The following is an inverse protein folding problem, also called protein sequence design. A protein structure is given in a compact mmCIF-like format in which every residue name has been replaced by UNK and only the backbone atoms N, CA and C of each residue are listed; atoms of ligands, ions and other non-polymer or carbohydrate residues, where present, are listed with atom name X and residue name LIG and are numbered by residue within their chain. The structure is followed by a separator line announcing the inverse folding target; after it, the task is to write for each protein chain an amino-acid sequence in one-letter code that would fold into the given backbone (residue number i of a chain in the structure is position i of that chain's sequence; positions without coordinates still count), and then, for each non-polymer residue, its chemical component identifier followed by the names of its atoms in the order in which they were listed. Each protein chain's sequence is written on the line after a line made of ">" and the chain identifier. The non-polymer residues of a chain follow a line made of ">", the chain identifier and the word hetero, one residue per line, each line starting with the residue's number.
data_IF_949283348696
#
_entry.id   IF_949283348696
#
_cell.length_a   1.000
_cell.length_b   1.000
_cell.length_c   1.000
_cell.angle_alpha   90.00
_cell.angle_beta   90.00
_cell.angle_gamma   90.00
#
_symmetry.space_group_name_H-M   'P 1'
#
loop_
_entity.id
_entity.type
_entity.pdbx_description
1 polymer ?
#
# COMPACT_ATOMS: atom_id res chain seq x y z
N UNK A 1 35.70 11.24 5.17
CA UNK A 1 35.66 10.57 4.69
C UNK A 1 35.30 8.83 5.08
N UNK A 2 34.90 8.85 6.20
CA UNK A 2 34.14 7.09 6.09
C UNK A 2 33.64 6.32 5.52
N UNK A 3 34.26 5.44 5.13
CA UNK A 3 34.24 4.56 4.06
C UNK A 3 33.71 3.20 5.03
N UNK A 4 32.36 3.89 5.19
CA UNK A 4 30.86 2.84 5.63
C UNK A 4 30.85 1.53 4.59
N UNK A 5 31.63 0.57 5.63
CA UNK A 5 31.46 -1.00 4.99
C UNK A 5 30.14 -1.24 4.61
N UNK A 6 29.56 -1.33 3.31
CA UNK A 6 28.47 -1.83 3.08
C UNK A 6 28.51 -3.34 3.72
N UNK A 7 27.12 -3.45 4.77
CA UNK A 7 27.00 -4.57 5.05
C UNK A 7 26.69 -5.71 4.39
N UNK A 8 27.55 -6.38 3.11
CA UNK A 8 27.32 -6.93 2.17
C UNK A 8 26.77 -8.62 3.32
N UNK A 9 25.36 -8.93 3.09
CA UNK A 9 24.87 -10.42 3.77
C UNK A 9 25.96 -11.41 3.16
N UNK A 10 26.52 -12.02 3.96
CA UNK A 10 27.23 -13.29 3.57
C UNK A 10 27.10 -14.07 2.31
N UNK A 11 25.42 -14.38 2.35
CA UNK A 11 24.93 -15.33 1.37
C UNK A 11 24.91 -14.27 0.04
N UNK A 12 24.91 -14.22 -1.19
CA UNK A 12 24.68 -14.17 -2.27
C UNK A 12 23.34 -14.10 -2.71
N UNK A 13 22.46 -12.94 -2.89
CA UNK A 13 20.96 -12.59 -3.23
C UNK A 13 20.76 -13.67 -4.63
N UNK A 14 19.82 -14.62 -4.38
CA UNK A 14 19.11 -15.42 -5.14
C UNK A 14 18.08 -14.98 -5.75
N UNK A 15 18.35 -13.76 -7.07
CA UNK A 15 17.24 -13.36 -7.48
C UNK A 15 16.74 -14.00 -8.65
N UNK A 16 15.38 -14.18 -8.99
CA UNK A 16 14.33 -14.93 -9.97
C UNK A 16 14.13 -14.01 -11.44
N UNK A 17 14.35 -14.05 -12.24
CA UNK A 17 13.89 -13.31 -13.60
C UNK A 17 12.39 -13.07 -13.88
N UNK A 18 11.92 -11.96 -13.17
CA UNK A 18 10.52 -11.55 -12.90
C UNK A 18 10.07 -11.32 -14.33
N UNK A 19 10.17 -10.98 -15.08
CA UNK A 19 10.07 -9.92 -15.87
C UNK A 19 11.15 -9.45 -17.14
N UNK A 20 10.87 -9.08 -18.65
CA UNK A 20 11.87 -8.57 -19.98
C UNK A 20 11.41 -7.93 -20.39
N UNK A 21 12.27 -6.75 -20.50
CA UNK A 21 11.38 -5.76 -21.38
C UNK A 21 12.07 -6.18 -23.02
N UNK A 22 11.27 -6.06 -23.90
CA UNK A 22 11.56 -6.30 -25.31
C UNK A 22 12.03 -5.18 -25.91
N UNK A 23 12.40 -5.01 -27.40
CA UNK A 23 12.79 -3.90 -28.43
C UNK A 23 13.03 -4.83 -29.63
N UNK A 24 12.31 -4.76 -30.48
CA UNK A 24 12.26 -5.26 -32.19
C UNK A 24 12.80 -6.64 -32.00
N UNK A 25 12.02 -7.69 -30.92
CA UNK A 25 12.57 -9.00 -30.59
C UNK A 25 13.54 -9.30 -30.10
N UNK A 26 14.46 -8.62 -29.37
CA UNK A 26 15.44 -8.72 -28.44
C UNK A 26 15.19 -8.45 -27.68
N UNK A 27 15.34 -9.13 -26.34
CA UNK A 27 15.32 -8.27 -24.86
C UNK A 27 16.66 -7.49 -24.80
N UNK A 28 15.70 -6.22 -24.30
CA UNK A 28 16.14 -5.16 -23.68
C UNK A 28 17.03 -5.13 -22.33
N UNK A 29 16.06 -5.66 -21.84
CA UNK A 29 16.34 -5.67 -20.03
C UNK A 29 15.40 -6.36 -19.53
N UNK A 30 16.39 -7.10 -18.45
CA UNK A 30 15.81 -8.12 -17.26
C UNK A 30 15.58 -7.49 -16.34
N UNK A 31 14.36 -8.12 -15.48
CA UNK A 31 14.34 -6.94 -14.19
C UNK A 31 13.76 -8.68 -13.24
N UNK A 32 15.39 -8.77 -12.43
CA UNK A 32 15.31 -9.54 -11.66
C UNK A 32 15.15 -9.32 -10.32
N UNK A 33 14.44 -10.36 -9.13
CA UNK A 33 14.10 -9.68 -8.00
C UNK A 33 13.48 -10.68 -7.38
N UNK A 34 12.80 -10.65 -6.28
CA UNK A 34 11.68 -11.55 -5.47
C UNK A 34 10.00 -11.39 -5.72
N UNK A 35 9.53 -12.19 -5.41
CA UNK A 35 7.79 -11.89 -5.79
C UNK A 35 7.29 -13.06 -4.71
N UNK A 36 6.54 -12.69 -3.66
CA UNK A 36 5.59 -13.56 -2.83
C UNK A 36 4.37 -13.50 -2.74
N UNK A 37 3.30 -14.52 -3.33
CA UNK A 37 2.08 -14.50 -2.62
C UNK A 37 1.50 -15.16 -1.53
N UNK A 38 0.30 -14.86 -0.62
CA UNK A 38 0.18 -15.55 0.31
C UNK A 38 -1.62 -16.14 0.21
N UNK A 39 -1.83 -16.91 0.48
CA UNK A 39 -2.88 -17.44 0.47
C UNK A 39 -3.93 -16.52 1.38
N UNK A 40 -5.17 -16.40 1.25
CA UNK A 40 -6.10 -16.38 2.53
C UNK A 40 -6.02 -16.96 3.71
N UNK A 41 -4.95 -18.08 3.99
CA UNK A 41 -4.83 -19.17 5.20
C UNK A 41 -3.16 -18.19 5.65
N UNK A 42 -2.93 -17.23 5.21
CA UNK A 42 -1.69 -17.17 5.05
C UNK A 42 -0.45 -17.86 4.95
N UNK A 43 -0.75 -18.85 4.05
CA UNK A 43 0.48 -19.86 3.35
C UNK A 43 1.14 -19.25 2.19
N UNK A 44 2.57 -19.58 2.09
CA UNK A 44 3.16 -19.04 0.76
C UNK A 44 2.43 -20.16 -0.40
N UNK A 45 1.81 -19.40 -1.60
CA UNK A 45 1.24 -20.26 -2.25
C UNK A 45 2.48 -20.02 -3.50
N UNK A 46 2.94 -18.82 -3.57
CA UNK A 46 3.95 -18.25 -4.74
C UNK A 46 5.29 -17.84 -3.89
N UNK A 47 6.50 -18.14 -3.88
CA UNK A 47 7.71 -17.49 -3.56
C UNK A 47 8.55 -17.58 -4.85
N UNK A 48 9.34 -16.38 -5.89
CA UNK A 48 10.16 -16.65 -6.70
C UNK A 48 11.29 -15.62 -5.60
N UNK A 49 12.55 -15.91 -5.83
CA UNK A 49 13.68 -15.05 -5.58
C UNK A 49 13.62 -15.44 -4.18
N UNK A 50 14.54 -14.60 -2.85
CA UNK A 50 14.91 -14.51 -1.63
C UNK A 50 13.55 -14.31 -0.92
N UNK A 51 12.46 -14.80 -0.52
CA UNK A 51 11.05 -14.62 0.44
C UNK A 51 11.43 -14.06 1.16
N UNK A 52 12.61 -14.03 2.16
CA UNK A 52 13.02 -13.51 3.51
C UNK A 52 14.23 -12.84 3.88
N UNK A 53 14.67 -12.85 2.83
CA UNK A 53 15.66 -11.64 3.10
C UNK A 53 15.61 -10.32 3.34
N UNK A 54 15.55 -9.75 4.44
CA UNK A 54 15.55 -8.37 4.71
C UNK A 54 15.51 -7.24 3.57
N UNK A 55 14.64 -6.67 3.14
CA UNK A 55 14.82 -5.57 2.49
C UNK A 55 13.75 -4.27 2.79
N UNK A 56 14.91 -3.01 2.85
CA UNK A 56 13.67 -1.68 2.95
C UNK A 56 12.62 -1.68 2.59
N UNK A 57 11.65 -1.58 2.99
CA UNK A 57 10.27 -1.52 2.30
C UNK A 57 9.55 -0.49 1.81
N UNK A 58 10.51 0.60 1.88
CA UNK A 58 10.12 2.33 1.58
C UNK A 58 8.81 2.46 1.54
N UNK A 59 8.08 3.27 0.64
CA UNK A 59 7.08 3.77 0.41
C UNK A 59 5.52 2.75 1.72
N UNK A 60 5.81 1.36 1.06
CA UNK A 60 4.70 0.38 1.13
C UNK A 60 4.36 0.54 2.66
N UNK A 61 5.31 0.82 3.53
CA UNK A 61 4.90 1.17 5.16
C UNK A 61 4.39 1.72 5.17
N UNK A 62 3.75 2.91 4.45
CA UNK A 62 3.14 3.93 4.91
C UNK A 62 1.67 4.02 5.35
N UNK A 63 1.06 2.80 5.14
CA UNK A 63 -0.31 2.34 5.96
C UNK A 63 -0.34 2.02 7.04
N UNK A 64 1.02 1.12 7.59
CA UNK A 64 1.05 1.05 8.52
C UNK A 64 1.74 2.32 9.31
N UNK A 65 2.44 2.86 9.01
CA UNK A 65 2.60 4.42 9.43
C UNK A 65 1.36 5.26 9.81
N UNK A 66 0.48 5.26 9.52
CA UNK A 66 -0.71 5.82 8.97
C UNK A 66 -1.52 5.08 10.63
N UNK A 67 -1.20 3.96 10.92
CA UNK A 67 -2.17 3.00 12.05
C UNK A 67 -1.22 2.98 13.22
N UNK A 68 -0.16 3.54 13.26
CA UNK A 68 0.94 3.83 13.90
C UNK A 68 0.31 5.36 14.64
N UNK A 69 0.17 6.60 13.54
CA UNK A 69 0.12 7.64 13.58
C UNK A 69 -1.96 7.69 14.37
N UNK A 70 -2.51 6.84 13.86
CA UNK A 70 -3.90 6.84 14.66
C UNK A 70 -3.58 5.95 16.19
N UNK A 71 -3.05 4.91 16.48
CA UNK A 71 -3.38 4.44 17.47
C UNK A 71 -2.15 5.67 18.53
N UNK A 72 -1.55 6.90 18.18
CA UNK A 72 -0.72 7.38 19.39
C UNK A 72 -2.09 8.73 19.15
N UNK A 73 -3.10 8.52 18.62
CA UNK A 73 -4.16 9.48 18.74
C UNK A 73 -4.12 10.85 17.96
N UNK A 74 -3.96 10.36 16.85
CA UNK A 74 -4.12 11.47 15.52
C UNK A 74 -5.43 11.35 15.13
N UNK A 75 -6.19 12.00 15.27
CA UNK A 75 -8.19 11.98 14.68
C UNK A 75 -8.14 11.80 13.03
N UNK A 76 -7.62 11.60 12.62
CA UNK A 76 -7.75 11.18 10.89
C UNK A 76 -8.78 10.37 10.35
N UNK A 77 -9.49 11.13 9.40
CA UNK A 77 -10.89 10.32 8.99
C UNK A 77 -10.61 10.77 7.18
N UNK A 78 -11.23 9.50 6.41
CA UNK A 78 -11.55 10.27 5.01
C UNK A 78 -10.76 9.93 4.04
N UNK A 79 -10.12 11.19 3.26
CA UNK A 79 -8.95 11.73 2.78
C UNK A 79 -7.67 11.95 3.24
N UNK A 80 -8.05 12.37 5.05
CA UNK A 80 -6.50 12.63 5.54
C UNK A 80 -5.90 11.32 5.94
N UNK A 81 -6.71 10.09 6.04
CA UNK A 81 -5.94 8.58 6.26
C UNK A 81 -5.23 8.52 4.98
N UNK A 82 -6.51 8.72 3.85
CA UNK A 82 -5.78 8.24 2.15
C UNK A 82 -4.58 9.20 2.36
N UNK A 83 -4.17 10.77 2.46
CA UNK A 83 -3.00 11.50 2.16
C UNK A 83 -1.67 11.01 3.05
N UNK A 84 -2.21 10.52 4.57
CA UNK A 84 -1.15 9.76 5.33
C UNK A 84 -0.65 8.68 4.76
N UNK A 85 -1.35 7.64 4.19
CA UNK A 85 -0.72 6.21 3.28
C UNK A 85 0.06 6.61 1.97
N UNK A 86 0.25 7.95 1.53
CA UNK A 86 0.25 8.59 -0.08
C UNK A 86 1.52 8.32 -0.19
N UNK A 87 1.85 8.29 -1.61
CA UNK A 87 3.41 8.51 -2.02
C UNK A 87 2.96 9.47 -3.60
N UNK A 88 2.26 10.93 -3.02
CA UNK A 88 1.72 11.19 -4.28
C UNK A 88 2.23 12.30 -4.85
N UNK A 89 1.93 13.01 -5.85
CA UNK A 89 2.84 13.51 -6.47
C UNK A 89 3.05 14.81 -7.11
N UNK A 90 2.03 15.24 -5.34
CA UNK A 90 1.98 16.95 -5.19
C UNK A 90 1.04 17.50 -6.04
N UNK A 91 -0.02 16.74 -6.62
CA UNK A 91 -0.97 17.67 -7.22
C UNK A 91 -1.62 18.87 -6.13
N UNK A 92 -2.17 20.11 -6.67
CA UNK A 92 -2.72 20.82 -6.15
C UNK A 92 -4.00 20.37 -4.84
N UNK A 93 -4.82 19.02 -5.37
CA UNK A 93 -5.57 18.33 -4.63
C UNK A 93 -5.23 17.40 -3.63
N UNK A 94 -3.91 17.39 -3.54
CA UNK A 94 -2.44 16.04 -2.78
C UNK A 94 -2.35 17.13 -1.31
N UNK A 95 -1.84 18.32 -2.02
CA UNK A 95 -0.76 19.38 -1.28
C UNK A 95 -2.24 20.54 -0.18
N UNK A 96 -3.12 20.35 -0.94
CA UNK A 96 -4.75 20.92 -0.19
C UNK A 96 -4.96 19.64 1.04
N UNK A 97 -4.99 18.51 1.05
CA UNK A 97 -5.17 17.52 1.77
C UNK A 97 -4.22 17.33 2.73
N UNK A 98 -2.68 17.70 2.43
CA UNK A 98 -1.93 17.92 3.04
C UNK A 98 -2.03 19.20 4.27
N UNK A 99 -2.27 20.15 3.54
CA UNK A 99 -2.45 21.45 4.66
C UNK A 99 -3.66 21.35 5.22
N UNK A 100 -4.60 21.13 4.65
CA UNK A 100 -6.26 20.54 5.81
C UNK A 100 -5.55 19.74 7.09
N UNK A 101 -4.91 18.56 6.68
CA UNK A 101 -4.43 17.31 7.71
C UNK A 101 -3.23 18.61 9.07
N UNK A 102 -2.84 19.30 8.49
CA UNK A 102 -1.85 20.21 9.39
C UNK A 102 -2.54 21.23 10.17
N UNK A 103 -3.38 21.50 9.40
CA UNK A 103 -4.24 22.55 9.75
C UNK A 103 -5.35 22.46 11.10
N UNK A 104 -6.21 21.48 10.52
CA UNK A 104 -7.02 20.46 11.88
C UNK A 104 -5.85 20.09 12.74
N UNK A 105 -4.39 19.89 12.83
CA UNK A 105 -3.69 19.77 14.20
C UNK A 105 -3.02 20.88 14.94
N UNK A 106 -3.36 22.37 14.10
CA UNK A 106 -3.34 23.64 14.56
C UNK A 106 -1.81 24.38 14.02
N UNK A 107 -1.36 23.38 12.96
CA UNK A 107 0.19 23.59 12.50
C UNK A 107 -0.25 23.96 10.95
N UNK A 108 1.25 24.59 10.56
CA UNK A 108 1.33 25.20 8.97
C UNK A 108 2.42 24.04 8.56
N UNK A 109 2.54 24.38 6.66
CA UNK A 109 3.79 23.30 6.13
C UNK A 109 4.95 23.61 6.74
N UNK A 110 4.99 24.66 7.68
CA UNK A 110 6.66 24.90 8.34
C UNK A 110 7.17 23.76 9.44
N UNK A 111 6.23 23.28 10.03
CA UNK A 111 6.06 21.75 10.61
C UNK A 111 6.86 20.83 9.99
N UNK A 112 6.73 20.76 8.88
CA UNK A 112 7.00 19.61 8.06
C UNK A 112 8.57 19.60 7.54
N UNK A 113 9.26 18.47 8.61
CA UNK A 113 10.44 18.04 7.98
C UNK A 113 11.13 17.61 7.00
N UNK A 114 9.69 17.38 5.80
CA UNK A 114 10.55 16.38 4.50
C UNK A 114 11.08 18.00 3.67
N UNK A 115 11.77 17.38 2.66
CA UNK A 115 12.53 18.46 1.97
C UNK A 115 11.41 19.12 1.15
N UNK A 116 11.86 20.77 0.73
CA UNK A 116 11.33 20.95 -0.04
C UNK A 116 10.83 20.91 -1.84
N UNK A 117 9.87 20.53 -2.32
CA UNK A 117 10.19 19.94 -3.72
C UNK A 117 9.71 20.74 -4.47
N UNK A 118 9.92 20.57 -6.23
CA UNK A 118 8.57 20.86 -6.85
C UNK A 118 7.66 19.28 -6.82
N UNK A 119 6.27 19.45 -7.15
CA UNK A 119 5.37 18.80 -7.38
C UNK A 119 6.37 17.73 -8.75
N UNK A 120 5.99 16.13 -8.59
CA UNK A 120 6.41 14.96 -9.65
C UNK A 120 5.40 15.49 -10.73
N UNK A 121 3.76 15.80 -10.36
CA UNK A 121 2.97 16.24 -11.12
C UNK A 121 3.73 16.89 -12.25
N UNK A 122 3.70 16.74 -13.77
CA UNK A 122 3.64 17.38 -14.32
C UNK A 122 3.20 19.02 -14.36
N UNK A 123 1.90 18.75 -14.96
CA UNK A 123 1.36 19.69 -14.78
C UNK A 123 0.93 21.18 -14.10
N UNK A 124 1.08 20.19 -12.31
CA UNK A 124 1.34 21.13 -11.18
C UNK A 124 2.34 21.93 -11.07
N UNK A 125 3.61 21.19 -11.67
CA UNK A 125 4.64 21.68 -11.55
C UNK A 125 4.74 22.88 -12.54
N UNK A 126 3.92 22.48 -14.09
CA UNK A 126 4.26 23.78 -14.77
C UNK A 126 3.80 25.28 -14.53
N UNK A 127 2.38 24.71 -13.75
CA UNK A 127 1.32 25.56 -13.57
C UNK A 127 2.53 26.49 -12.52
N UNK A 128 3.18 26.10 -11.22
CA UNK A 128 3.86 26.66 -10.41
C UNK A 128 4.79 27.34 -11.04
N UNK A 129 6.12 26.73 -12.14
CA UNK A 129 6.47 27.62 -12.28
C UNK A 129 6.42 28.78 -13.39
N UNK A 130 5.36 28.43 -13.82
CA UNK A 130 4.59 29.68 -14.69
C UNK A 130 4.39 30.69 -13.66
N UNK A 131 3.76 30.51 -12.92
CA UNK A 131 2.78 31.26 -11.58
C UNK A 131 4.00 31.85 -10.59
N UNK A 132 5.32 31.71 -10.84
CA UNK A 132 6.37 31.91 -9.84
C UNK A 132 6.25 31.29 -8.27
N UNK A 133 6.11 30.16 -8.09
CA UNK A 133 5.93 29.80 -6.93
C UNK A 133 6.80 28.85 -6.56
N UNK A 134 7.57 28.68 -5.13
CA UNK A 134 8.69 28.28 -4.98
C UNK A 134 8.36 26.80 -4.51
N UNK A 135 9.73 26.21 -4.81
CA UNK A 135 9.32 24.98 -3.85
C UNK A 135 8.51 24.68 -2.34
N UNK A 136 7.93 23.70 -1.99
CA UNK A 136 7.40 23.64 -0.97
C UNK A 136 7.20 21.79 -0.69
N UNK A 137 7.61 21.70 1.15
CA UNK A 137 7.40 20.58 1.14
C UNK A 137 6.09 19.44 1.73
N UNK A 138 4.61 20.69 0.97
CA UNK A 138 4.02 20.07 0.66
C UNK A 138 4.07 19.08 -0.77
N UNK A 139 4.65 19.59 -1.30
CA UNK A 139 4.46 19.15 -2.40
C UNK A 139 5.57 17.90 -2.44
N UNK A 140 5.99 17.46 -1.50
CA UNK A 140 6.97 16.01 -1.04
C UNK A 140 6.33 14.83 -0.94
N UNK A 141 6.13 14.08 -1.95
CA UNK A 141 5.49 12.69 -1.79
C UNK A 141 5.32 11.59 -0.49
N UNK A 142 6.16 12.21 0.23
CA UNK A 142 5.24 11.88 1.73
C UNK A 142 4.62 12.72 2.87
N UNK A 143 4.72 14.27 2.53
CA UNK A 143 4.60 15.20 3.37
C UNK A 143 2.84 14.79 4.19
N UNK A 144 2.15 14.32 3.56
CA UNK A 144 0.72 13.43 3.87
C UNK A 144 1.52 12.60 5.00
N UNK A 145 2.34 11.45 5.27
CA UNK A 145 2.57 10.62 6.46
C UNK A 145 3.51 11.95 7.78
N UNK A 146 4.04 12.44 7.24
CA UNK A 146 4.74 13.98 7.71
C UNK A 146 3.47 14.78 8.64
N UNK A 147 2.50 15.00 8.17
CA UNK A 147 1.18 15.37 8.68
C UNK A 147 0.17 14.81 9.27
N UNK A 148 0.60 13.13 9.46
CA UNK A 148 -0.33 12.57 10.39
C UNK A 148 0.55 12.20 11.72
N UNK A 149 1.95 12.57 11.72
CA UNK A 149 2.52 12.21 12.59
C UNK A 149 2.59 13.46 13.75
N UNK A 150 2.69 14.73 13.01
CA UNK A 150 2.34 16.05 13.93
C UNK A 150 1.06 15.80 14.06
N UNK A 151 0.07 14.98 13.51
CA UNK A 151 -1.12 15.63 14.32
C UNK A 151 -1.23 14.73 15.51
N UNK A 152 -0.54 13.30 15.33
CA UNK A 152 -0.33 12.60 16.85
C UNK A 152 0.40 12.98 17.95
N UNK A 153 1.52 13.80 17.37
CA UNK A 153 2.52 14.31 18.48
C UNK A 153 1.71 15.80 18.94
N UNK A 154 0.91 16.32 18.30
CA UNK A 154 0.16 17.55 18.65
C UNK A 154 -1.10 17.12 19.69
N UNK A 155 -2.11 16.16 19.48
CA UNK A 155 -2.68 15.63 19.86
C UNK A 155 -2.68 15.14 21.07
N UNK A 156 -1.26 14.57 21.53
CA UNK A 156 -0.95 13.77 22.67
C UNK A 156 0.09 15.04 23.57
N UNK A 157 0.31 15.98 22.70
CA UNK A 157 1.58 17.06 23.72
C UNK A 157 -0.37 17.96 24.20
N UNK A 158 -0.93 17.95 24.02
CA UNK A 158 -2.19 19.02 23.97
C UNK A 158 -2.89 18.26 25.28
N UNK A 159 -2.53 16.92 25.88
CA UNK A 159 -3.49 16.33 27.11
C UNK A 159 -2.20 16.28 28.07
N UNK A 160 -1.31 17.09 27.94
CA UNK A 160 -0.08 17.60 28.99
C UNK A 160 -0.27 16.76 30.47
N UNK A 161 -1.73 17.90 30.84
CA UNK A 161 -1.93 17.59 32.60
C UNK A 161 -2.13 15.95 32.49
N UNK A 162 -2.94 15.01 31.77
CA UNK A 162 -3.54 13.70 31.72
C UNK A 162 -2.42 12.89 31.53
N UNK A 163 -1.37 13.43 31.32
CA UNK A 163 -0.25 11.95 30.66
C UNK A 163 1.49 12.43 30.48
N UNK A 164 1.93 11.79 31.88
CA UNK A 164 3.34 12.16 32.37
C UNK A 164 4.33 12.33 31.21
N UNK A 165 3.76 11.78 29.86
CA UNK A 165 4.89 11.41 28.73
C UNK A 165 4.61 12.67 27.76
N UNK A 166 3.74 13.25 27.57
CA UNK A 166 3.03 14.39 26.85
C UNK A 166 4.23 14.95 26.74
N UNK A 167 5.37 15.32 27.34
CA UNK A 167 6.32 16.18 27.19
C UNK A 167 7.32 15.66 26.68
N UNK A 168 7.70 14.26 26.02
CA UNK A 168 8.40 13.76 25.23
C UNK A 168 7.80 13.58 23.42
N UNK A 169 6.55 14.03 23.02
CA UNK A 169 5.66 14.37 21.60
C UNK A 169 5.71 15.33 21.12
N UNK A 170 7.11 15.63 21.15
CA UNK A 170 7.60 17.02 20.51
C UNK A 170 8.00 16.93 19.03
N UNK A 171 6.73 17.98 17.99
CA UNK A 171 6.86 18.34 16.98
C UNK A 171 7.67 18.66 16.30
N UNK A 172 8.97 18.97 16.75
CA UNK A 172 9.94 19.30 16.15
C UNK A 172 11.21 17.88 16.36
N UNK A 173 10.83 16.87 16.99
CA UNK A 173 12.02 15.51 17.42
C UNK A 173 10.84 14.19 16.75
N UNK A 174 9.91 14.50 16.09
CA UNK A 174 8.54 13.44 15.89
C UNK A 174 9.29 12.71 15.01
N UNK A 175 10.60 12.58 13.95
CA UNK A 175 11.59 12.16 13.25
C UNK A 175 12.36 11.19 13.88
N UNK A 176 12.71 11.53 15.17
CA UNK A 176 13.94 10.54 16.10
C UNK A 176 13.45 9.26 16.35
N UNK A 177 14.13 8.07 15.73
CA UNK A 177 13.77 7.16 15.99
C UNK A 177 13.58 6.57 17.97
N UNK A 178 14.25 7.62 18.58
CA UNK A 178 13.35 7.43 20.22
C UNK A 178 12.51 7.96 20.37
N UNK A 179 11.83 8.62 19.53
CA UNK A 179 10.65 9.33 19.77
C UNK A 179 9.40 8.58 20.08
N UNK A 180 8.56 8.51 21.01
CA UNK A 180 7.68 7.63 21.52
C UNK A 180 6.36 6.75 20.27
N UNK A 181 6.39 7.99 19.08
CA UNK A 181 5.69 7.86 17.95
C UNK A 181 6.52 6.86 17.21
N UNK A 182 7.99 6.91 16.74
CA UNK A 182 8.46 6.20 15.98
C UNK A 182 8.54 4.60 16.52
N UNK A 183 8.72 4.79 17.90
CA UNK A 183 8.89 3.46 18.35
C UNK A 183 7.37 2.60 18.24
N UNK A 184 6.37 3.42 19.06
CA UNK A 184 4.82 3.20 18.53
C UNK A 184 4.79 2.44 16.82
N UNK A 185 4.91 2.83 15.55
CA UNK A 185 5.16 3.14 14.40
C UNK A 185 5.92 1.46 14.22
N UNK A 186 7.19 1.24 14.66
CA UNK A 186 7.67 -0.08 14.77
C UNK A 186 6.64 -1.17 15.30
N UNK A 187 6.32 -0.83 16.81
CA UNK A 187 5.38 -1.87 17.54
C UNK A 187 4.33 -2.31 16.53
N UNK A 188 3.74 -1.43 15.60
CA UNK A 188 2.55 -1.69 14.77
C UNK A 188 3.41 -2.61 13.20
N UNK A 189 4.35 -2.01 12.82
CA UNK A 189 4.97 -2.63 11.59
C UNK A 189 5.52 -3.54 12.12
N UNK A 190 6.21 -4.47 13.09
CA UNK A 190 6.29 -5.61 13.66
C UNK A 190 5.14 -6.84 13.85
N UNK A 191 3.71 -5.97 14.70
CA UNK A 191 2.58 -6.91 14.83
C UNK A 191 2.10 -7.51 13.31
N UNK A 192 1.78 -6.35 12.64
CA UNK A 192 1.06 -6.44 10.93
C UNK A 192 2.36 -7.64 10.51
N UNK A 193 3.39 -7.26 10.16
CA UNK A 193 4.40 -8.28 9.67
C UNK A 193 4.86 -9.65 10.36
N UNK A 194 4.52 -9.64 11.37
CA UNK A 194 5.05 -10.82 12.50
C UNK A 194 6.10 -11.17 12.23
N UNK A 195 7.25 -10.32 12.78
CA UNK A 195 8.62 -10.74 12.71
C UNK A 195 8.80 -9.30 13.10
N UNK A 196 10.61 -9.06 13.80
CA UNK A 196 11.05 -8.05 14.34
C UNK A 196 11.48 -7.39 13.29
N UNK A 197 11.78 -6.07 13.09
CA UNK A 197 12.41 -5.17 12.44
C UNK A 197 13.95 -5.31 11.91
N UNK A 198 14.37 -6.03 10.71
CA UNK A 198 15.95 -6.55 10.57
C UNK A 198 16.95 -5.62 11.21
N UNK A 199 16.63 -4.00 10.63
CA UNK A 199 17.13 -3.44 10.37
C UNK A 199 16.33 -2.21 10.05
N UNK A 200 17.28 -0.91 10.65
CA UNK A 200 16.86 0.61 10.31
C UNK A 200 17.10 1.71 10.11
N UNK A 201 17.32 2.85 8.84
CA UNK A 201 17.75 3.42 8.35
C UNK A 201 17.19 4.91 8.29
N UNK A 202 17.78 6.42 7.82
CA UNK A 202 16.80 7.07 7.65
C UNK A 202 16.59 7.22 6.07
N UNK A 203 14.99 7.23 6.08
CA UNK A 203 14.21 7.44 4.33
C UNK A 203 15.17 8.98 4.23
N UNK A 204 14.38 8.66 2.01
CA UNK A 204 14.48 10.55 1.44
C UNK A 204 14.06 11.30 2.38
N UNK A 205 12.67 11.08 3.28
CA UNK A 205 11.92 12.35 3.56
C UNK A 205 12.69 12.48 5.21
N UNK A 206 13.13 12.09 5.49
CA UNK A 206 14.11 12.03 6.97
C UNK A 206 13.28 11.16 8.24
N UNK A 207 12.20 10.63 7.77
CA UNK A 207 11.98 9.40 8.49
C UNK A 207 12.37 7.91 8.70
N UNK A 208 12.67 7.58 9.74
CA UNK A 208 13.27 5.99 9.99
C UNK A 208 12.39 5.02 8.77
N UNK A 209 13.34 4.38 8.41
CA UNK A 209 13.06 3.52 7.16
C UNK A 209 13.48 1.69 7.90
N UNK A 210 12.37 0.93 7.88
CA UNK A 210 12.74 -0.90 8.05
C UNK A 210 12.87 -1.65 7.03
N UNK A 211 14.06 -2.56 7.02
CA UNK A 211 14.18 -3.68 6.94
C UNK A 211 13.58 -4.82 6.93
N UNK A 212 12.66 -5.44 6.59
CA UNK A 212 11.55 -6.56 6.40
C UNK A 212 12.15 -7.32 5.53
N UNK A 213 11.25 -8.52 5.84
CA UNK A 213 11.55 -9.65 4.57
C UNK A 213 9.83 -9.85 3.65
N UNK A 214 9.79 -10.02 2.34
CA UNK A 214 8.91 -9.79 1.59
C UNK A 214 7.18 -10.63 2.68
N UNK A 215 7.79 -11.78 2.94
CA UNK A 215 6.75 -12.69 3.35
C UNK A 215 6.01 -11.78 4.40
N UNK A 216 7.02 -10.86 5.74
CA UNK A 216 6.45 -10.23 6.47
C UNK A 216 5.53 -9.38 5.25
N UNK A 217 5.92 -8.61 5.09
CA UNK A 217 5.19 -7.22 3.79
C UNK A 217 4.16 -8.25 3.61
N UNK A 218 4.15 -9.23 2.78
CA UNK A 218 2.96 -10.21 2.26
C UNK A 218 1.44 -10.47 3.64
N UNK A 219 2.39 -10.21 4.98
CA UNK A 219 1.29 -10.89 6.13
C UNK A 219 1.00 -9.42 6.00
N UNK A 220 1.50 -8.31 6.03
CA UNK A 220 1.13 -7.18 6.71
C UNK A 220 0.08 -6.83 5.82
N UNK A 221 -0.13 -6.83 4.19
CA UNK A 221 -1.10 -6.46 3.29
C UNK A 221 -2.34 -7.50 3.34
N UNK A 222 -1.68 -8.89 3.92
CA UNK A 222 -2.66 -9.94 3.63
C UNK A 222 -4.33 -9.22 4.43
N UNK A 223 -3.25 -8.85 5.63
CA UNK A 223 -3.87 -8.91 6.85
C UNK A 223 -4.87 -7.26 6.97
N UNK A 224 -4.06 -6.21 6.23
CA UNK A 224 -5.06 -4.63 5.70
C UNK A 224 -5.85 -5.39 4.67
N UNK A 225 -5.97 -6.34 3.65
CA UNK A 225 -6.84 -6.46 2.33
C UNK A 225 -7.70 -6.76 2.87
N UNK A 226 -7.84 -7.78 3.78
CA UNK A 226 -9.45 -8.04 4.91
C UNK A 226 -9.63 -7.46 5.68
N UNK A 227 -8.91 -6.39 6.22
CA UNK A 227 -9.69 -5.22 6.86
C UNK A 227 -10.88 -3.93 6.22
N UNK A 228 -10.80 -4.22 4.71
CA UNK A 228 -11.40 -3.05 3.42
C UNK A 228 -12.82 -3.39 4.06
N UNK A 229 -13.63 -2.40 4.52
CA UNK A 229 -14.73 -2.56 4.90
C UNK A 229 -15.20 -3.56 6.35
N UNK A 230 -14.18 -3.75 6.67
CA UNK A 230 -14.79 -5.45 7.66
C UNK A 230 -15.01 -4.71 9.23
N UNK A 231 -15.76 -4.51 9.59
CA UNK A 231 -16.44 -4.06 11.31
C UNK A 231 -16.02 -5.31 12.09
N UNK A 232 -15.47 -6.44 12.38
CA UNK A 232 -14.58 -7.52 12.60
C UNK A 232 -12.82 -7.08 12.72
N UNK A 233 -12.78 -6.62 12.32
CA UNK A 233 -11.14 -6.11 11.64
C UNK A 233 -10.67 -4.84 13.03
N UNK A 234 -9.60 -5.04 13.41
CA UNK A 234 -8.89 -3.88 14.13
C UNK A 234 -9.50 -2.41 13.85
N UNK A 235 -10.23 -1.27 14.08
CA UNK A 235 -10.48 -0.78 13.84
C UNK A 235 -9.91 0.48 13.01
N UNK A 236 -8.37 0.45 13.50
CA UNK A 236 -7.65 1.22 12.37
C UNK A 236 -7.21 0.87 11.59
N UNK A 237 -7.41 -0.73 11.40
CA UNK A 237 -6.57 -1.17 10.26
C UNK A 237 -7.84 -1.05 9.31
N UNK A 238 -9.42 -1.32 9.45
CA UNK A 238 -9.96 -1.26 8.85
C UNK A 238 -9.88 0.06 8.29
N UNK A 239 -10.23 1.44 9.29
CA UNK A 239 -9.84 2.73 8.52
C UNK A 239 -9.29 2.75 7.11
N UNK A 240 -8.49 2.47 7.77
CA UNK A 240 -6.91 2.68 7.04
C UNK A 240 -7.14 2.30 5.37
N UNK A 241 -7.47 0.44 5.69
CA UNK A 241 -7.76 -0.05 4.15
C UNK A 241 -9.09 0.24 3.47
N UNK A 242 -10.36 1.18 3.89
CA UNK A 242 -11.24 1.60 3.94
C UNK A 242 -10.67 2.88 3.02
N UNK A 243 -9.96 3.34 4.09
CA UNK A 243 -9.92 4.94 3.20
C UNK A 243 -8.73 4.44 1.94
N UNK A 244 -7.92 3.94 2.17
CA UNK A 244 -7.17 4.05 0.60
C UNK A 244 -7.56 3.49 -0.46
N UNK A 245 -9.12 2.36 -0.74
CA UNK A 245 -10.02 2.49 -1.45
C UNK A 245 -10.89 3.07 -1.88
N UNK A 246 -11.16 3.59 -0.55
CA UNK A 246 -11.96 4.99 -1.26
C UNK A 246 -11.88 6.42 -1.93
N UNK A 247 -10.53 6.19 -1.55
CA UNK A 247 -9.45 7.62 -2.53
C UNK A 247 -8.06 7.38 -3.03
N UNK A 248 -7.84 6.40 -3.69
CA UNK A 248 -6.84 5.96 -4.21
C UNK A 248 -6.10 6.99 -4.85
N UNK A 249 -7.08 7.94 -5.87
CA UNK A 249 -6.51 9.03 -6.52
C UNK A 249 -5.93 10.29 -5.43
N UNK A 250 -5.60 10.38 -3.99
CA UNK A 250 -5.05 10.96 -3.50
C UNK A 250 -3.50 10.43 -2.96
N UNK A 251 -3.77 8.82 -3.19
CA UNK A 251 -2.60 7.99 -2.75
C UNK A 251 -1.40 8.26 -3.96
N UNK A 252 -1.60 7.66 -4.95
CA UNK A 252 -0.29 8.09 -6.15
C UNK A 252 -1.17 8.93 -7.27
N UNK A 253 -2.30 9.28 -7.51
CA UNK A 253 -3.09 10.52 -8.35
C UNK A 253 -4.09 9.75 -9.22
N UNK A 254 -4.44 10.28 -9.93
CA UNK A 254 -5.48 9.91 -10.87
C UNK A 254 -4.66 9.17 -11.95
N UNK A 255 -5.39 8.03 -12.72
CA UNK A 255 -4.26 7.19 -13.54
C UNK A 255 -4.21 6.52 -13.78
N UNK A 256 -3.06 6.72 -11.92
CA UNK A 256 -1.63 5.99 -11.93
C UNK A 256 -2.18 4.53 -11.64
N UNK A 257 -0.78 3.93 -12.13
CA UNK A 257 -1.14 2.21 -11.98
C UNK A 257 -1.41 1.52 -10.67
N UNK A 258 -1.30 2.75 -9.29
CA UNK A 258 -1.79 1.75 -7.91
C UNK A 258 -3.19 2.32 -8.16
N UNK A 259 -3.48 3.45 -8.61
CA UNK A 259 -5.48 3.98 -8.48
C UNK A 259 -5.95 2.84 -9.28
N UNK A 260 -5.56 2.64 -10.49
CA UNK A 260 -6.25 1.83 -11.50
C UNK A 260 -6.35 0.81 -10.75
N UNK A 261 -5.32 -0.05 -10.61
CA UNK A 261 -5.20 -1.83 -9.76
C UNK A 261 -6.26 -1.56 -8.61
N UNK A 262 -5.99 -0.44 -7.73
CA UNK A 262 -6.91 -0.33 -6.85
C UNK A 262 -8.40 -0.61 -6.99
N UNK A 263 -8.44 0.46 -7.99
CA UNK A 263 -10.22 0.94 -7.77
C UNK A 263 -10.73 -0.17 -8.40
N UNK A 264 -10.16 -1.51 -9.55
CA UNK A 264 -10.46 -2.27 -10.07
C UNK A 264 -10.92 -3.34 -9.31
N UNK A 265 -9.66 -3.98 -8.39
CA UNK A 265 -9.51 -4.82 -7.77
C UNK A 265 -9.83 -4.81 -6.11
N UNK A 266 -10.94 -3.50 -5.76
CA UNK A 266 -11.14 -3.24 -4.84
C UNK A 266 -10.28 -3.85 -3.72
N UNK A 267 -9.06 -3.44 -3.66
CA UNK A 267 -7.31 -3.92 -3.23
C UNK A 267 -6.98 -2.99 -2.41
N UNK A 268 -5.93 -3.03 -1.59
CA UNK A 268 -5.09 -1.98 -0.56
C UNK A 268 -3.97 -2.66 -1.78
N UNK A 269 -3.04 -1.09 -2.31
CA UNK A 269 -2.25 -1.46 -3.45
C UNK A 269 -1.48 -0.14 -3.19
N UNK A 270 -0.33 -0.66 -2.94
CA UNK A 270 0.86 0.31 -2.48
C UNK A 270 2.45 -0.06 -3.33
N UNK A 271 2.89 1.12 -3.64
CA UNK A 271 3.94 0.80 -4.60
C UNK A 271 5.18 1.61 -3.07
N UNK A 272 6.25 1.20 -3.63
CA UNK A 272 7.68 1.71 -2.89
C UNK A 272 8.64 2.25 -3.89
N UNK A 273 9.02 3.64 -3.60
CA UNK A 273 10.63 3.31 -3.81
C UNK A 273 11.77 2.11 -3.83
N UNK A 274 12.51 2.00 -4.77
CA UNK A 274 13.10 1.26 -4.75
C UNK A 274 12.29 -0.15 -5.64
N UNK A 275 11.93 -0.50 -6.43
CA UNK A 275 10.94 -1.45 -7.36
C UNK A 275 10.45 -2.02 -6.16
N UNK A 276 9.83 -1.42 -5.17
CA UNK A 276 8.72 -2.35 -4.34
C UNK A 276 6.95 -2.25 -4.86
N UNK A 277 6.12 -3.44 -4.65
CA UNK A 277 4.43 -3.32 -5.04
C UNK A 277 4.07 -3.95 -3.90
N UNK A 278 2.98 -3.58 -3.12
CA UNK A 278 2.37 -4.63 -2.56
C UNK A 278 1.05 -4.36 -2.48
N UNK A 279 0.13 -5.92 -2.55
CA UNK A 279 -1.15 -6.10 -3.30
C UNK A 279 -1.66 -6.41 -2.14
N UNK A 280 -2.82 -6.15 -1.51
CA UNK A 280 -3.75 -6.89 -0.51
C UNK A 280 -4.92 -7.14 -1.38
N UNK A 281 -5.40 -8.02 -1.20
CA UNK A 281 -7.15 -8.25 -1.77
C UNK A 281 -8.14 -8.72 -0.72
N UNK A 282 -9.33 -8.03 -0.90
CA UNK A 282 -10.07 -8.43 -0.10
C UNK A 282 -10.20 -9.88 0.69
N UNK A 283 -9.90 -10.79 -0.11
CA UNK A 283 -10.09 -12.38 0.32
C UNK A 283 -8.87 -12.63 1.15
N UNK A 284 -7.78 -11.79 1.79
CA UNK A 284 -6.60 -12.10 2.48
C UNK A 284 -5.44 -12.81 1.39
N UNK A 285 -5.88 -12.79 0.11
CA UNK A 285 -4.53 -13.22 -0.81
C UNK A 285 -3.67 -11.81 -0.51
N UNK A 286 -2.60 -11.63 -0.61
CA UNK A 286 -1.78 -10.69 -0.91
C UNK A 286 -0.50 -10.84 -1.79
N UNK A 287 0.05 -9.49 -2.63
CA UNK A 287 1.30 -10.33 -3.38
C UNK A 287 2.36 -8.76 -2.61
N UNK A 288 3.91 -9.51 -2.89
CA UNK A 288 4.53 -8.68 -2.90
C UNK A 288 5.84 -8.80 -3.90
N UNK A 289 5.92 -7.51 -4.37
CA UNK A 289 7.19 -7.86 -5.52
C UNK A 289 8.30 -6.54 -5.20
N UNK A 290 9.87 -7.25 -5.45
CA UNK A 290 10.93 -6.56 -5.20
C UNK A 290 11.55 -6.73 -6.13
N UNK A 291 11.63 -5.56 -7.72
CA UNK A 291 12.80 -5.60 -8.34
C UNK A 291 13.92 -5.12 -7.81
N UNK A 292 15.18 -5.82 -7.95
CA UNK A 292 16.57 -5.57 -7.49
C UNK A 292 17.44 -4.63 -7.56
N UNK A 293 17.02 -4.26 -8.86
CA UNK A 293 18.07 -3.17 -9.48
C UNK A 293 17.01 -1.38 -9.05
N UNK A 294 16.00 -1.82 -7.92
CA UNK A 294 14.56 -0.52 -8.06
C UNK A 294 14.13 -0.21 -9.03
N UNK A 295 14.13 -0.73 -10.40
CA UNK A 295 13.04 -0.13 -11.25
C UNK A 295 11.56 -0.81 -10.81
N UNK A 296 10.64 0.61 -10.79
CA UNK A 296 9.21 0.20 -10.88
C UNK A 296 8.51 -0.20 -11.91
N UNK A 297 9.28 -0.68 -13.46
CA UNK A 297 8.69 -0.68 -14.61
C UNK A 297 8.11 -1.87 -14.53
N UNK A 298 8.32 -3.21 -14.26
CA UNK A 298 7.91 -4.80 -14.01
C UNK A 298 7.04 -4.96 -12.41
N UNK A 299 6.48 -3.97 -11.75
CA UNK A 299 6.20 -4.54 -10.52
C UNK A 299 4.62 -4.56 -10.31
N UNK A 300 4.04 -4.03 -11.07
CA UNK A 300 2.58 -4.44 -11.72
C UNK A 300 2.55 -5.53 -12.49
N UNK A 301 3.78 -5.72 -13.38
CA UNK A 301 3.13 -7.15 -14.28
C UNK A 301 3.41 -8.27 -13.24
N UNK A 302 4.56 -8.18 -12.31
CA UNK A 302 5.14 -9.68 -11.68
C UNK A 302 3.89 -9.73 -10.55
N UNK A 303 3.27 -8.71 -10.29
CA UNK A 303 2.35 -8.72 -9.04
C UNK A 303 1.10 -9.36 -9.35
N UNK A 304 0.43 -8.67 -10.73
CA UNK A 304 -0.44 -9.22 -11.54
C UNK A 304 -0.93 -11.02 -11.73
N UNK A 305 0.53 -11.09 -12.54
CA UNK A 305 0.25 -12.46 -13.06
C UNK A 305 1.04 -13.41 -11.67
N UNK A 306 1.58 -13.19 -10.87
CA UNK A 306 2.00 -13.58 -9.78
C UNK A 306 0.72 -14.41 -8.97
N UNK A 307 -0.49 -13.20 -8.87
CA UNK A 307 -1.85 -13.03 -7.42
C UNK A 307 -2.19 -14.42 -9.15
N UNK A 308 -2.30 -14.09 -10.57
CA UNK A 308 -2.71 -14.96 -11.27
C UNK A 308 -2.60 -16.29 -11.55
N UNK A 309 -1.34 -16.68 -11.63
CA UNK A 309 -0.82 -17.99 -11.16
C UNK A 309 -0.89 -18.66 -10.13
N UNK A 310 -1.60 -18.18 -8.64
CA UNK A 310 -1.73 -18.68 -7.46
C UNK A 310 -3.72 -19.00 -7.57
N UNK A 311 -4.09 -18.08 -8.74
CA UNK A 311 -5.23 -18.59 -8.78
C UNK A 311 -6.37 -17.69 -8.61
N UNK A 312 -5.86 -16.35 -7.66
CA UNK A 312 -6.65 -15.53 -7.28
C UNK A 312 -6.89 -14.10 -8.44
N UNK A 313 -6.77 -14.32 -9.55
CA UNK A 313 -6.88 -12.98 -10.51
C UNK A 313 -7.23 -14.07 -11.73
N UNK A 314 -8.20 -13.74 -12.68
CA UNK A 314 -8.48 -14.67 -13.73
C UNK A 314 -7.73 -13.83 -15.29
N UNK A 315 -7.60 -14.46 -16.16
CA UNK A 315 -6.91 -13.86 -17.09
C UNK A 315 -7.16 -12.89 -17.69
N UNK A 316 -8.81 -12.58 -17.68
CA UNK A 316 -9.19 -11.59 -18.85
C UNK A 316 -9.15 -10.70 -17.49
N UNK A 317 -8.96 -10.49 -16.10
CA UNK A 317 -8.85 -9.33 -15.11
C UNK A 317 -7.80 -8.92 -15.65
N UNK A 318 -6.73 -9.81 -15.18
CA UNK A 318 -5.26 -9.23 -15.69
C UNK A 318 -5.02 -8.83 -16.68
N UNK A 319 -5.22 -8.96 -17.84
CA UNK A 319 -4.70 -9.02 -18.84
C UNK A 319 -5.55 -7.18 -19.45
N UNK A 320 -6.83 -7.02 -18.73
CA UNK A 320 -7.41 -5.74 -19.00
C UNK A 320 -6.78 -4.35 -17.77
N UNK A 321 -6.17 -5.30 -16.69
CA UNK A 321 -5.04 -4.44 -15.79
C UNK A 321 -4.02 -3.97 -16.67
N UNK A 322 -3.47 -5.38 -17.23
CA UNK A 322 -2.13 -4.76 -17.71
C UNK A 322 -2.16 -3.40 -18.80
N UNK A 323 -3.32 -3.79 -19.56
CA UNK A 323 -3.51 -2.89 -20.68
C UNK A 323 -3.62 -1.54 -20.07
N UNK A 324 -4.45 -1.15 -19.10
CA UNK A 324 -4.23 0.22 -18.13
C UNK A 324 -3.09 0.50 -17.78
N UNK A 325 -2.50 -0.27 -16.89
CA UNK A 325 -1.09 0.27 -16.14
C UNK A 325 -0.29 0.40 -16.75
N UNK A 326 0.52 -0.61 -17.91
CA UNK A 326 1.66 -0.34 -18.57
C UNK A 326 1.96 -0.03 -19.46
N UNK A 327 3.23 0.86 -19.80
CA UNK A 327 3.43 1.86 -20.68
C UNK A 327 4.09 0.70 -21.77
N UNK A 328 3.12 0.84 -23.21
CA UNK A 328 4.61 0.21 -24.14
C UNK A 328 6.04 0.68 -23.99
N UNK A 329 6.76 -0.35 -25.22
CA UNK A 329 8.16 0.16 -25.12
C UNK A 329 8.14 1.00 -26.41
N UNK A 330 8.55 2.17 -26.73
CA UNK A 330 8.14 2.94 -27.86
C UNK A 330 9.27 3.04 -28.57
N UNK A 331 9.04 3.81 -29.99
CA UNK A 331 10.19 4.49 -30.27
C UNK A 331 9.95 4.79 -32.06
N UNK A 332 10.45 6.26 -31.63
CA UNK A 332 9.91 6.90 -33.07
C UNK A 332 8.79 7.01 -32.82
N UNK A 333 8.05 7.67 -34.33
CA UNK A 333 6.89 8.23 -34.29
C UNK A 333 6.29 7.55 -35.56
N UNK A 334 5.15 7.31 -36.04
CA UNK A 334 4.34 6.69 -37.28
C UNK A 334 3.12 7.13 -37.11
N UNK A 335 2.54 7.95 -38.24
CA UNK A 335 1.24 8.61 -38.33
C UNK A 335 0.73 9.73 -37.19
N UNK A 336 2.01 10.20 -36.70
CA UNK A 336 1.99 11.10 -35.45
C UNK A 336 1.34 10.32 -34.49
N UNK A 337 1.37 9.12 -34.06
CA UNK A 337 1.43 8.85 -32.50
C UNK A 337 2.64 7.64 -32.25
N UNK A 338 3.07 7.50 -31.26
CA UNK A 338 4.79 6.61 -30.57
C UNK A 338 4.43 5.77 -31.05
N UNK A 339 5.24 4.93 -32.04
CA UNK A 339 4.72 3.79 -32.08
C UNK A 339 5.52 2.54 -31.18
N UNK A 340 4.90 1.37 -30.72
CA UNK A 340 4.87 0.44 -30.13
C UNK A 340 6.60 -0.32 -30.97
N UNK A 341 6.95 -0.67 -30.09
CA UNK A 341 7.85 -1.29 -30.97
C UNK A 341 8.69 -2.42 -29.92
N UNK A 342 8.15 -2.55 -28.97
CA UNK A 342 8.46 -3.90 -27.75
C UNK A 342 7.42 -3.71 -26.29
N UNK A 343 7.55 -4.68 -25.55
CA UNK A 343 6.47 -4.90 -24.52
C UNK A 343 7.13 -5.27 -23.50
N UNK A 344 6.69 -5.48 -22.05
CA UNK A 344 6.93 -5.89 -20.85
C UNK A 344 6.48 -7.46 -20.44
N UNK A 345 6.88 -8.52 -20.71
CA UNK A 345 6.70 -9.85 -20.55
C UNK A 345 7.02 -10.34 -19.57
N UNK A 346 5.89 -11.24 -19.01
CA UNK A 346 6.61 -12.23 -18.04
C UNK A 346 8.14 -13.04 -18.29
N UNK A 347 9.45 -13.02 -17.35
CA UNK A 347 10.69 -13.14 -17.28
C UNK A 347 10.65 -14.86 -17.28
N UNK A 348 11.09 -15.42 -17.77
CA UNK A 348 11.82 -16.84 -17.60
C UNK A 348 11.20 -17.38 -16.36
N UNK A 349 11.16 -17.32 -15.53
CA UNK A 349 11.07 -17.87 -14.46
C UNK A 349 9.30 -17.66 -13.84
N UNK A 350 9.02 -16.57 -13.80
CA UNK A 350 7.95 -16.38 -13.79
C UNK A 350 6.96 -16.61 -14.65
N UNK A 351 7.66 -17.14 -15.91
CA UNK A 351 6.93 -17.67 -17.01
C UNK A 351 6.30 -18.86 -17.04
N UNK A 352 7.55 -19.72 -16.59
CA UNK A 352 7.70 -21.07 -15.79
C UNK A 352 6.53 -21.66 -14.84
N UNK A 353 6.27 -21.01 -13.72
CA UNK A 353 4.97 -20.89 -13.23
C UNK A 353 3.52 -20.49 -13.85
N UNK A 354 3.81 -19.60 -14.34
CA UNK A 354 2.14 -19.43 -15.51
C UNK A 354 1.64 -20.39 -15.93
N UNK A 355 3.07 -21.13 -16.75
CA UNK A 355 2.54 -22.74 -17.70
C UNK A 355 2.94 -23.82 -16.61
N UNK A 356 2.69 -24.08 -15.69
CA UNK A 356 2.49 -25.06 -14.46
C UNK A 356 3.73 -25.82 -14.61
N UNK A 357 4.72 -25.27 -15.29
CA UNK A 357 6.02 -26.23 -15.16
C UNK A 357 6.99 -26.23 -14.63
N UNK A 358 7.14 -24.92 -13.73
CA UNK A 358 7.95 -24.99 -12.08
C UNK A 358 6.47 -24.91 -11.09
N UNK A 359 6.88 -25.50 -9.55
CA UNK A 359 6.13 -24.96 -8.65
C UNK A 359 6.37 -23.82 -8.34
N UNK A 360 5.37 -23.25 -7.82
CA UNK A 360 5.06 -22.03 -7.42
C UNK A 360 6.15 -21.55 -6.15
N UNK A 361 6.09 -22.46 -5.16
CA UNK A 361 7.22 -22.62 -3.84
C UNK A 361 8.49 -22.96 -4.26
N UNK A 362 9.25 -22.27 -4.46
CA UNK A 362 10.77 -23.25 -4.01
C UNK A 362 11.35 -23.18 -3.06
N UNK A 363 11.01 -24.71 -2.59
CA UNK A 363 11.27 -24.79 -0.82
C UNK A 363 12.93 -25.15 -1.38
N UNK A 364 13.74 -24.33 -1.17
CA UNK A 364 15.07 -24.47 -0.36
C UNK A 364 15.81 -23.83 0.37
N UNK A 365 15.10 -24.32 2.02
CA UNK A 365 15.89 -23.82 3.09
C UNK A 365 17.06 -25.02 3.07
N UNK A 366 18.74 -24.13 2.51
CA UNK A 366 19.90 -24.78 3.14
C UNK A 366 19.65 -24.96 4.79
N UNK A 367 19.48 -26.02 5.05
CA UNK A 367 19.74 -26.85 6.31
C UNK A 367 21.76 -26.44 6.60
N UNK A 368 21.81 -25.27 7.28
CA UNK A 368 22.38 -26.08 8.75
C UNK A 368 22.86 -24.59 9.72
N UNK A 369 22.71 -24.90 10.71
CA UNK A 369 22.48 -23.80 11.48
C UNK A 369 22.03 -24.16 13.20
N UNK A 370 22.72 -25.01 13.85
CA UNK A 370 22.54 -25.68 15.12
C UNK A 370 21.80 -24.66 15.82
N UNK A 371 20.65 -24.53 16.63
CA UNK A 371 20.32 -23.58 17.80
C UNK A 371 20.89 -24.44 18.69
N UNK A 372 21.51 -23.81 19.19
CA UNK A 372 22.14 -24.29 20.87
C UNK A 372 21.32 -24.32 21.63
N UNK A 373 20.54 -25.48 22.62
CA UNK A 373 19.60 -25.77 23.62
C UNK A 373 20.30 -26.07 24.58
N UNK A 374 20.10 -24.41 25.58
CA UNK A 374 20.68 -24.51 26.62
C UNK A 374 19.50 -25.43 27.66
N UNK A 375 19.91 -26.76 27.91
CA UNK A 375 19.69 -27.36 29.01
C UNK A 375 20.10 -26.83 30.54
N UNK A 376 19.48 -26.14 31.27
CA UNK A 376 19.72 -26.30 33.14
C UNK A 376 18.51 -26.76 33.87
N UNK A 377 18.54 -27.58 34.35
CA UNK A 377 17.26 -28.35 35.19
C UNK A 377 17.45 -27.49 36.58
N UNK A 378 16.29 -27.44 36.70
CA UNK A 378 16.17 -27.27 38.22
C UNK A 378 14.63 -27.91 38.69
N UNK A 379 15.06 -29.24 38.81
CA UNK A 379 13.73 -29.97 39.93
C UNK A 379 13.56 -29.21 41.09
N UNK A 380 12.43 -28.91 41.28
CA UNK A 380 11.12 -28.80 42.29
C UNK A 380 9.99 -29.37 42.33
N UNK A 381 9.53 -30.28 43.30
CA UNK A 381 8.10 -31.09 43.38
C UNK A 381 7.42 -30.53 43.43
N UNK A 382 6.30 -30.63 43.11
CA UNK A 382 4.75 -30.79 44.01
C UNK A 382 3.48 -31.43 42.72
N UNK A 383 2.97 -32.64 43.40
CA UNK A 383 2.11 -33.42 43.08
C UNK A 383 0.94 -32.85 43.51
N UNK A 384 -0.33 -33.25 42.84
CA UNK A 384 -1.59 -33.69 42.81
C UNK A 384 -2.01 -33.41 41.41
N UNK A 385 -3.07 -34.78 41.29
CA UNK A 385 -4.30 -35.04 40.87
C UNK A 385 -5.20 -34.31 39.80
N UNK A 386 -5.54 -34.67 38.49
CA UNK A 386 -6.03 -35.75 38.19
C UNK A 386 -7.60 -35.09 38.84
N UNK A 387 -8.54 -34.70 37.47
CA UNK A 387 -9.80 -35.30 37.08
C UNK A 387 -10.50 -34.81 35.70
N UNK A 388 -11.08 -35.53 35.23
CA UNK A 388 -11.26 -35.55 33.41
C UNK A 388 -13.16 -35.11 33.61
N UNK A 389 -13.42 -34.56 32.41
CA UNK A 389 -14.96 -34.42 31.62
C UNK A 389 -15.99 -35.03 32.67
N UNK A 390 -17.10 -34.31 31.90
CA UNK A 390 -17.99 -33.31 31.19
C UNK A 390 -18.89 -33.90 30.38
N UNK A 391 -19.83 -32.36 30.22
CA UNK A 391 -21.06 -32.27 29.96
C UNK A 391 -21.51 -31.37 28.98
N UNK A 392 -22.03 -31.56 28.09
CA UNK A 392 -22.52 -30.87 26.49
C UNK A 392 -24.26 -31.45 26.58
N UNK A 393 -25.49 -31.08 26.03
CA UNK A 393 -25.59 -30.27 24.94
C UNK A 393 -26.64 -29.79 24.72
N UNK A 394 -26.80 -28.95 23.48
CA UNK A 394 -28.14 -28.89 22.65
C UNK A 394 -29.76 -28.06 22.69
N UNK A 395 -29.54 -27.57 21.53
CA UNK A 395 -30.77 -27.05 20.93
C UNK A 395 -31.24 -26.36 20.07
N UNK A 396 -31.26 -25.75 18.81
CA UNK A 396 -32.53 -26.40 17.68
C UNK A 396 -33.21 -25.11 17.93
N UNK A 397 -33.79 -24.44 16.86
CA UNK A 397 -34.41 -24.20 15.73
C UNK A 397 -35.12 -23.50 15.20
N UNK A 398 -35.72 -23.29 13.58
CA UNK A 398 -36.71 -23.21 12.90
C UNK A 398 -36.99 -21.50 12.47
N UNK A 399 -37.05 -20.77 11.59
CA UNK A 399 -37.75 -21.20 10.09
C UNK A 399 -39.21 -20.44 9.52
N UNK A 400 -39.51 -19.64 8.54
CA UNK A 400 -40.14 -19.47 7.90
C UNK A 400 -41.15 -18.41 8.26
N UNK A 401 -41.61 -17.54 7.08
CA UNK A 401 -41.61 -17.76 5.94
C UNK A 401 -42.64 -16.21 5.21
N UNK A 402 -42.52 -15.80 4.10
CA UNK A 402 -43.63 -15.51 3.03
C UNK A 402 -44.38 -14.30 3.25
N UNK A 403 -44.06 -13.28 1.78
CA UNK A 403 -45.47 -13.64 1.10
C UNK A 403 -45.29 -12.28 -0.06
N UNK A 404 -46.20 -12.72 -1.53
CA UNK A 404 -45.76 -12.54 -2.52
C UNK A 404 -46.82 -11.23 -2.94
N UNK A 405 -46.10 -10.14 -3.82
CA UNK A 405 -47.43 -9.64 -5.06
C UNK A 405 -47.25 -8.39 -4.90
N UNK A 406 -47.65 -7.78 -5.64
CA UNK A 406 -48.09 -7.38 -7.52
C UNK A 406 -48.47 -6.47 -8.15
N UNK A 407 -47.92 -6.44 -8.96
CA UNK A 407 -48.43 -5.05 -9.83
C UNK A 407 -47.46 -3.52 -10.69
N UNK A 408 -47.29 -4.18 -12.04
CA UNK A 408 -48.11 -3.42 -12.78
C UNK A 408 -47.43 -1.64 -13.57
N UNK A 409 -46.72 -1.84 -14.07
CA UNK A 409 -46.73 -0.54 -15.46
C UNK A 409 -47.61 0.69 -15.09
N UNK A 410 -46.78 1.48 -15.84
CA UNK A 410 -46.88 2.47 -16.88
C UNK A 410 -45.85 3.84 -17.22
N UNK A 411 -44.99 3.99 -17.95
CA UNK A 411 -45.18 4.54 -19.38
C UNK A 411 -45.65 5.86 -19.14
N UNK A 412 -44.16 6.51 -19.41
CA UNK A 412 -44.37 8.41 -20.26
C UNK A 412 -43.49 8.76 -20.52
N UNK A 413 -43.11 8.96 -22.08
CA UNK A 413 -41.98 9.39 -23.16
C UNK A 413 -42.22 10.99 -23.12
N UNK A 414 -40.77 11.30 -23.53
CA UNK A 414 -40.55 12.15 -24.78
C UNK A 414 -40.49 13.98 -24.28
N UNK A 415 -39.02 14.28 -25.38
CA UNK A 415 -38.87 15.39 -25.92
C UNK A 415 -37.80 16.18 -24.56
N UNK A 416 -36.27 16.68 -25.25
CA UNK A 416 -35.67 16.84 -26.97
C UNK A 416 -35.61 18.02 -26.61
N UNK A 417 -34.50 18.69 -26.92
CA UNK A 417 -34.04 19.47 -28.10
C UNK A 417 -32.50 20.20 -27.84
N UNK A 418 -31.84 20.50 -28.50
CA UNK A 418 -30.36 20.61 -28.79
C UNK A 418 -29.81 22.47 -28.55
N UNK A 419 -28.49 22.31 -28.30
CA UNK A 419 -28.34 23.96 -28.22
C UNK A 419 -26.63 24.05 -27.88
N UNK A 420 -25.34 23.70 -28.87
CA UNK A 420 -24.35 24.59 -29.39
C UNK A 420 -23.17 24.30 -28.25
N UNK A 421 -22.31 23.57 -29.26
CA UNK A 421 -20.78 23.92 -28.57
C UNK A 421 -20.04 25.24 -28.88
N UNK A 422 -19.10 25.07 -27.85
CA UNK A 422 -17.78 25.30 -28.57
C UNK A 422 -16.39 24.88 -28.35
N UNK A 423 -15.42 24.27 -29.04
CA UNK A 423 -14.24 24.19 -28.84
C UNK A 423 -13.33 23.23 -28.51
N UNK A 424 -12.87 21.92 -29.34
CA UNK A 424 -11.98 21.05 -29.46
C UNK A 424 -10.43 21.26 -29.14
N UNK A 425 -9.91 20.79 -27.53
CA UNK A 425 -8.34 20.84 -27.68
C UNK A 425 -8.59 19.30 -28.02
N UNK A 426 -6.69 19.20 -28.32
CA UNK A 426 -6.15 18.11 -29.18
C UNK A 426 -5.95 17.11 -27.44
N UNK A 427 -6.44 15.91 -27.61
CA UNK A 427 -6.52 14.80 -26.79
C UNK A 427 -7.64 14.60 -25.75
N UNK A 428 -8.51 14.08 -26.32
CA UNK A 428 -9.88 13.31 -25.70
C UNK A 428 -9.77 12.36 -24.75
N UNK A 429 -10.01 12.71 -23.69
CA UNK A 429 -10.71 11.71 -22.38
C UNK A 429 -11.03 12.84 -21.37
N UNK A 430 -12.59 12.88 -21.06
CA UNK A 430 -13.28 13.48 -20.30
C UNK A 430 -12.57 13.29 -18.77
N UNK A 431 -12.02 14.12 -17.80
CA UNK A 431 -12.05 14.14 -16.79
C UNK A 431 -13.00 14.62 -15.61
N UNK A 432 -13.33 13.39 -15.50
CA UNK A 432 -14.46 13.27 -14.39
C UNK A 432 -14.36 13.86 -12.94
N UNK A 433 -14.81 15.10 -12.97
CA UNK A 433 -15.04 15.95 -11.44
C UNK A 433 -16.06 15.11 -11.09
N UNK A 434 -15.61 13.99 -10.08
CA UNK A 434 -16.93 13.19 -9.36
C UNK A 434 -16.70 14.34 -7.98
N UNK A 435 -17.33 15.30 -8.10
CA UNK A 435 -17.61 15.88 -6.60
C UNK A 435 -19.30 14.90 -6.00
N UNK A 436 -18.88 14.07 -5.39
CA UNK A 436 -19.98 13.29 -4.40
C UNK A 436 -20.13 14.37 -3.28
N UNK A 437 -21.42 15.37 -2.99
CA UNK A 437 -22.09 15.59 -2.49
C UNK A 437 -22.76 14.60 -1.49
N UNK A 438 -22.63 14.08 -0.59
CA UNK A 438 -23.69 13.37 0.58
C UNK A 438 -23.90 14.55 0.95
N UNK A 439 -24.79 15.12 0.98
CA UNK A 439 -25.67 16.06 1.75
C UNK A 439 -26.22 15.46 2.67
N UNK A 440 -26.00 15.55 4.35
CA UNK A 440 -26.77 14.82 5.27
C UNK A 440 -27.70 15.38 5.76
N UNK A 441 -29.02 15.34 5.82
CA UNK A 441 -30.40 16.27 6.33
C UNK A 441 -30.28 15.44 7.82
N UNK A 442 -30.13 16.34 8.22
CA UNK A 442 -30.73 16.38 9.89
C UNK A 442 -31.79 17.13 10.33
N UNK A 443 -33.69 16.99 9.96
CA UNK A 443 -34.56 17.24 10.58
C UNK A 443 -34.71 17.53 11.97
N UNK A 444 -34.24 18.45 12.50
CA UNK A 444 -34.85 18.92 14.02
C UNK A 444 -35.70 19.23 14.26
N UNK A 445 -36.50 18.66 14.74
CA UNK A 445 -38.15 19.15 15.33
C UNK A 445 -37.66 19.95 16.69
N UNK A 446 -38.02 21.43 16.81
CA UNK A 446 -38.71 22.44 17.78
C UNK A 446 -38.58 23.79 17.07
#
# INVERSE_FOLDING_TARGET
>A
MNSAHIAEAATPVRDAELAVATRGGMIESRHRGTVVVLSPGGDVILALGDAHRPIFARSTLKPFQAIGALKAGAPLRGAQVAIACASHRGTFEQMRAVQEALAAAGLSADALQCPAVYPTDSGTRATMLQAGLSKTPLAFECSGKHAAFLWACAAKSERGELEPDAALWSIDAYLDPQHPLQRMIVEEVEAFTGEQVAHASVDGCGAPVFALSPVGLARAYATLGTAIRNMEADARASTVATAMVDYPELIQGPDSPDTVVSERLDAVVKSGAEGMLCIGLRSGASAVVKISDGSSRATHLVALRALQAAGFLTQTTVDSLLTAVLRPITGGVEDGQPRTVGELVPGTDLAAVLAGVAPAVAARHGSDGACPTMHEEKAHEETTQREKTPGEPEGADSTATGKEASGAQASGAAGGSAGAAPGRGVNGRPVRHALKGRRNGKKGRR
#
